data_IF_565620722291
#
_entry.id   IF_565620722291
#
_cell.length_a   1.000
_cell.length_b   1.000
_cell.length_c   1.000
_cell.angle_alpha   90.00
_cell.angle_beta   90.00
_cell.angle_gamma   90.00
#
_symmetry.space_group_name_H-M   'P 1'
#
loop_
_entity.id
_entity.type
_entity.pdbx_description
1 polymer ?
#
# COMPACT_ATOMS: atom_id res chain seq x y z
N UNK A 1 20.67 11.92 0.93
CA UNK A 1 20.12 12.84 1.81
C UNK A 1 20.80 12.67 3.28
N UNK A 2 20.65 13.74 3.90
CA UNK A 2 21.67 14.11 5.30
C UNK A 2 20.47 14.03 6.54
N UNK A 3 19.27 14.16 6.00
CA UNK A 3 18.06 14.09 7.46
C UNK A 3 16.92 13.88 6.36
N UNK A 4 16.98 12.92 5.35
CA UNK A 4 15.51 13.11 4.87
C UNK A 4 15.71 11.26 4.53
N UNK A 5 14.36 10.60 4.44
CA UNK A 5 13.75 9.47 4.20
C UNK A 5 13.81 9.38 2.81
N UNK A 6 14.61 8.26 2.52
CA UNK A 6 14.17 8.11 0.71
C UNK A 6 12.66 6.91 0.68
N UNK A 7 11.82 7.08 1.58
CA UNK A 7 10.52 6.50 1.52
C UNK A 7 9.63 7.78 2.10
N UNK A 8 8.19 7.70 2.56
CA UNK A 8 7.07 8.52 3.25
C UNK A 8 7.59 7.73 4.86
N UNK A 9 7.79 8.58 5.18
CA UNK A 9 8.10 8.63 6.47
C UNK A 9 10.06 8.12 7.14
N UNK A 10 9.86 7.56 8.43
CA UNK A 10 11.20 7.07 9.09
C UNK A 10 10.66 5.50 8.66
N UNK A 11 12.44 5.21 8.77
CA UNK A 11 12.84 3.77 9.27
C UNK A 11 12.15 3.64 10.61
N UNK A 12 11.55 3.94 11.57
CA UNK A 12 11.03 3.76 12.93
C UNK A 12 9.13 3.18 12.64
N UNK A 13 9.50 1.90 13.89
CA UNK A 13 8.39 1.48 13.99
C UNK A 13 7.10 2.18 13.86
N UNK A 14 7.09 3.47 14.50
CA UNK A 14 5.86 3.72 14.35
C UNK A 14 5.34 4.43 13.23
N UNK A 15 6.59 4.69 11.87
CA UNK A 15 6.19 4.89 10.40
C UNK A 15 6.81 3.86 9.47
N UNK A 16 6.28 2.69 9.82
CA UNK A 16 6.45 1.34 9.25
C UNK A 16 4.93 0.71 9.03
N UNK A 17 4.76 -0.26 8.31
CA UNK A 17 3.86 -1.09 8.24
C UNK A 17 2.91 -0.34 7.82
N UNK A 18 1.12 -0.49 8.31
CA UNK A 18 -0.11 0.22 8.17
C UNK A 18 0.62 1.76 8.69
N UNK A 19 0.87 1.62 9.08
CA UNK A 19 1.41 3.11 9.27
C UNK A 19 1.93 4.02 8.20
N UNK A 20 2.23 3.46 7.19
CA UNK A 20 3.17 4.17 6.20
C UNK A 20 1.80 4.60 5.14
N UNK A 21 1.86 5.94 4.51
CA UNK A 21 2.91 7.56 5.28
C UNK A 21 1.95 7.93 6.56
N UNK A 22 1.05 7.17 7.27
CA UNK A 22 0.09 7.36 8.15
C UNK A 22 -1.06 6.67 8.45
N UNK A 23 -1.58 6.65 9.32
CA UNK A 23 -3.19 6.02 9.56
C UNK A 23 -3.81 6.15 8.66
N UNK A 24 -4.30 7.55 8.28
CA UNK A 24 -5.13 8.30 7.52
C UNK A 24 -5.29 7.62 6.27
N UNK A 25 -4.14 6.69 5.92
CA UNK A 25 -3.40 6.25 4.04
C UNK A 25 -3.79 4.48 4.13
N UNK A 26 -4.59 3.85 4.74
CA UNK A 26 -5.33 2.99 4.21
C UNK A 26 -5.31 2.27 3.18
N UNK A 27 -4.88 1.12 2.96
CA UNK A 27 -4.68 0.65 1.71
C UNK A 27 -4.48 1.28 0.53
N UNK A 28 -3.67 2.57 0.34
CA UNK A 28 -3.10 3.35 -0.28
C UNK A 28 -4.43 4.86 -0.62
N UNK A 29 -5.66 4.69 0.38
CA UNK A 29 -6.24 5.66 0.24
C UNK A 29 -5.72 7.05 0.90
N UNK A 30 -5.78 7.90 0.58
CA UNK A 30 -5.82 9.05 1.60
C UNK A 30 -6.92 9.98 1.72
N UNK A 31 -6.31 11.19 2.71
CA UNK A 31 -7.59 12.33 3.22
C UNK A 31 -8.31 13.02 2.31
N UNK A 32 -8.20 12.94 1.31
CA UNK A 32 -8.08 13.32 -0.92
C UNK A 32 -9.08 13.06 -1.21
N UNK A 33 -10.46 12.94 -1.33
CA UNK A 33 -11.32 12.03 -2.28
C UNK A 33 -10.56 11.57 -3.92
N UNK A 34 -10.54 10.60 -4.04
CA UNK A 34 -9.95 10.29 -5.58
C UNK A 34 -8.29 10.71 -5.62
N UNK A 35 -7.56 10.84 -3.82
CA UNK A 35 -6.10 10.59 -4.64
C UNK A 35 -5.93 9.42 -3.93
N UNK A 36 -5.06 8.61 -4.58
CA UNK A 36 -4.86 7.29 -3.82
C UNK A 36 -2.98 7.55 -4.31
N UNK A 37 -2.18 6.25 -2.96
CA UNK A 37 -0.81 6.36 -2.99
C UNK A 37 -0.54 4.71 -3.22
N UNK A 38 0.07 5.06 -4.71
CA UNK A 38 0.87 3.63 -5.28
C UNK A 38 1.97 3.13 -5.50
N UNK A 39 2.89 4.15 -4.80
CA UNK A 39 4.43 4.50 -4.91
C UNK A 39 4.81 3.25 -3.91
N UNK A 40 6.21 2.96 -4.48
CA UNK A 40 7.24 2.14 -3.51
C UNK A 40 7.54 2.42 -2.51
N UNK A 41 7.12 3.71 -1.83
CA UNK A 41 7.27 4.56 -0.74
C UNK A 41 6.35 4.57 0.07
N UNK A 42 5.25 3.56 -0.19
CA UNK A 42 4.06 3.55 1.11
C UNK A 42 4.08 1.88 1.45
N UNK A 43 3.25 1.35 2.11
CA UNK A 43 2.75 0.01 2.70
C UNK A 43 2.54 -1.03 1.85
N UNK A 44 3.35 -1.91 1.71
CA UNK A 44 3.65 -3.07 2.68
C UNK A 44 5.16 -2.78 2.94
N UNK A 45 6.27 -1.86 2.29
CA UNK A 45 7.74 -1.93 2.22
C UNK A 45 8.45 -1.23 1.34
N UNK A 46 9.46 -0.34 2.13
CA UNK A 46 9.98 0.08 1.36
C UNK A 46 11.29 -0.62 0.30
N UNK A 47 11.03 -0.67 -1.14
CA UNK A 47 11.61 -1.30 -1.82
C UNK A 47 10.45 -2.68 -2.02
N UNK A 48 9.69 -3.27 -2.12
CA UNK A 48 8.69 -3.98 -2.43
C UNK A 48 7.97 -3.03 -3.69
N UNK A 49 8.58 -3.52 -5.33
CA UNK A 49 8.16 -2.66 -6.23
C UNK A 49 6.66 -3.62 -6.55
N UNK A 50 5.79 -2.91 -6.35
CA UNK A 50 4.71 -3.25 -7.24
C UNK A 50 3.71 -3.85 -5.87
N UNK A 51 4.13 -3.93 -4.98
CA UNK A 51 3.33 -3.84 -3.92
C UNK A 51 1.95 -3.09 -3.17
N UNK A 52 2.58 -1.52 -3.09
CA UNK A 52 1.25 -0.43 -2.63
C UNK A 52 0.43 -0.54 -3.56
N UNK A 53 1.28 -0.62 -5.40
CA UNK A 53 0.49 -0.20 -6.28
C UNK A 53 -0.78 -0.99 -6.43
N UNK A 54 -0.42 -2.47 -6.37
CA UNK A 54 -1.61 -3.79 -6.40
C UNK A 54 -2.82 -3.29 -4.95
N UNK A 55 -2.17 -3.07 -3.79
CA UNK A 55 -3.05 -2.21 -2.83
C UNK A 55 -4.08 -1.45 -3.53
N UNK A 56 -3.39 -0.38 -3.78
CA UNK A 56 -4.47 0.96 -4.44
C UNK A 56 -5.02 0.13 -5.40
N UNK A 57 -4.35 -0.36 -6.15
CA UNK A 57 -5.28 -0.48 -7.59
C UNK A 57 -7.18 -1.64 -7.16
N UNK A 58 -6.72 -2.08 -5.48
CA UNK A 58 -7.84 -2.71 -4.99
C UNK A 58 -8.38 -1.83 -4.43
N UNK A 59 -7.90 -0.74 -3.86
CA UNK A 59 -9.04 0.34 -2.89
C UNK A 59 -9.84 1.62 -4.51
N UNK A 60 -8.82 1.56 -5.55
CA UNK A 60 -9.13 2.39 -6.65
C UNK A 60 -10.37 1.56 -7.32
N UNK A 61 -10.53 0.37 -7.53
CA UNK A 61 -11.45 -0.95 -8.24
C UNK A 61 -12.64 -0.55 -6.99
N UNK A 62 -12.78 -0.66 -5.90
CA UNK A 62 -13.84 -0.29 -4.89
C UNK A 62 -14.53 0.30 -4.67
N UNK A 63 -13.90 1.85 -4.64
CA UNK A 63 -14.44 3.12 -4.31
C UNK A 63 -14.88 3.64 -5.53
N UNK A 64 -14.40 3.03 -7.03
CA UNK A 64 -14.80 3.34 -8.87
C UNK A 64 -16.32 2.42 -8.64
N UNK A 65 -16.44 1.65 -7.79
CA UNK A 65 -17.19 0.31 -8.47
C UNK A 65 -17.35 -0.71 -9.86
N UNK A 66 -16.07 -0.18 -10.06
CA UNK A 66 -15.23 -1.46 -11.34
C UNK A 66 -14.76 -2.93 -10.79
N UNK A 67 -15.06 -3.18 -11.61
CA UNK A 67 -14.80 -5.01 -11.68
C UNK A 67 -13.29 -5.44 -11.89
N UNK A 68 -12.76 -5.88 -10.87
CA UNK A 68 -11.21 -6.36 -10.34
C UNK A 68 -11.05 -7.23 -11.97
N UNK A 69 -10.27 -7.16 -12.68
CA UNK A 69 -10.03 -8.55 -13.89
C UNK A 69 -8.45 -9.39 -13.99
N UNK A 70 -8.28 -8.74 -12.50
CA UNK A 70 -6.68 -9.01 -12.36
C UNK A 70 -7.59 -10.09 -11.00
N UNK A 71 -6.23 -11.42 -10.94
CA UNK A 71 -6.15 -12.03 -9.92
C UNK A 71 -4.47 -11.82 -8.93
N UNK A 72 -5.26 -12.28 -7.81
CA UNK A 72 -3.49 -12.57 -6.93
C UNK A 72 -2.91 -13.00 -7.73
N UNK A 73 -1.36 -13.40 -7.70
CA UNK A 73 -0.46 -14.29 -8.39
C UNK A 73 -0.38 -15.74 -7.19
N UNK A 74 -0.14 -16.13 -7.21
CA UNK A 74 -0.21 -18.52 -6.30
C UNK A 74 0.61 -17.61 -5.46
N UNK A 75 1.88 -16.90 -5.84
CA UNK A 75 2.70 -16.15 -4.10
C UNK A 75 2.12 -15.26 -3.62
N UNK A 76 0.88 -14.51 -4.09
CA UNK A 76 0.22 -13.61 -3.55
C UNK A 76 -1.12 -14.08 -2.42
N UNK A 77 -1.90 -15.07 -3.42
CA UNK A 77 -2.68 -15.87 -2.64
C UNK A 77 -2.09 -16.49 -1.45
N UNK A 78 -0.91 -17.02 -1.37
CA UNK A 78 -0.57 -18.09 -0.14
C UNK A 78 0.05 -16.84 0.97
N UNK A 79 0.23 -15.60 0.57
CA UNK A 79 0.49 -14.78 1.57
C UNK A 79 -0.53 -14.50 1.83
N UNK A 80 -1.75 -13.88 1.39
CA UNK A 80 -2.57 -13.47 1.88
C UNK A 80 -3.59 -14.84 2.89
N UNK A 81 -3.30 -15.93 2.22
CA UNK A 81 -4.02 -16.97 3.07
C UNK A 81 -3.20 -17.26 4.24
N UNK A 82 -1.82 -16.94 4.33
CA UNK A 82 -0.73 -17.52 5.50
C UNK A 82 -0.76 -16.12 6.54
N UNK A 83 -1.15 -14.87 6.36
CA UNK A 83 -1.21 -13.76 7.05
C UNK A 83 -1.39 -12.55 7.03
N UNK A 84 -3.51 -12.52 6.28
CA UNK A 84 -4.41 -11.72 6.39
C UNK A 84 -5.38 -12.53 6.60
N UNK A 85 -5.81 -13.79 6.18
CA UNK A 85 -6.82 -14.60 6.74
C UNK A 85 -6.65 -15.02 8.17
#
# INVERSE_FOLDING_TARGET
MVRGSIKHGDYNPLQMGAFRPGEDCEAGRTTIEGLYLCGSSSYPGGLITGGPGYIAANSIAEDLGVEKWWRPTTKMSRYIETYVD
#
